data_IF_116423129984
#
_entry.id   IF_116423129984
#
_cell.length_a   1.000
_cell.length_b   1.000
_cell.length_c   1.000
_cell.angle_alpha   90.00
_cell.angle_beta   90.00
_cell.angle_gamma   90.00
#
_symmetry.space_group_name_H-M   'P 1'
#
loop_
_entity.id
_entity.type
_entity.pdbx_description
1 polymer ?
#
# COMPACT_ATOMS: atom_id res chain seq x y z
N UNK A 1 1.86 8.99 -26.06
CA UNK A 1 0.70 9.36 -25.49
C UNK A 1 1.08 9.01 -24.00
N UNK A 2 0.54 9.73 -22.56
CA UNK A 2 1.31 9.60 -21.52
C UNK A 2 0.97 8.56 -20.88
N UNK A 3 1.86 7.62 -20.45
CA UNK A 3 1.57 6.43 -19.83
C UNK A 3 1.21 6.94 -18.10
N UNK A 4 0.45 6.93 -16.88
CA UNK A 4 -0.27 7.13 -16.29
C UNK A 4 -0.28 6.05 -15.10
N UNK A 5 0.32 6.18 -14.07
CA UNK A 5 0.62 5.37 -12.83
C UNK A 5 0.04 5.91 -11.35
N UNK A 6 -0.46 5.30 -10.92
CA UNK A 6 -1.20 5.57 -9.70
C UNK A 6 -0.43 4.47 -9.03
N UNK A 7 0.58 5.05 -7.95
CA UNK A 7 1.58 3.85 -6.53
C UNK A 7 0.49 4.66 -5.73
N UNK A 8 0.18 3.40 -4.54
CA UNK A 8 -0.01 3.25 -3.08
C UNK A 8 0.67 2.67 -2.47
N UNK A 9 0.84 3.34 -0.72
CA UNK A 9 1.64 3.28 -0.31
C UNK A 9 1.05 1.96 0.69
N UNK A 10 2.16 1.11 1.69
CA UNK A 10 1.20 0.45 2.68
C UNK A 10 1.13 1.67 3.68
N UNK A 11 0.48 1.01 5.12
CA UNK A 11 0.83 1.66 6.64
C UNK A 11 -0.64 0.92 7.14
N UNK A 12 -1.14 0.17 6.82
CA UNK A 12 -2.06 -0.56 7.69
C UNK A 12 -4.05 0.60 7.86
N UNK A 13 -4.41 0.54 8.78
CA UNK A 13 -5.33 1.49 8.88
C UNK A 13 -5.43 2.71 8.07
N UNK A 14 -3.84 3.37 8.37
CA UNK A 14 -3.52 4.67 7.57
C UNK A 14 -4.20 5.03 6.19
N UNK A 15 -4.22 3.67 5.48
CA UNK A 15 -4.64 3.41 4.04
C UNK A 15 -6.08 4.17 3.83
N UNK A 16 -6.83 4.87 5.16
CA UNK A 16 -8.06 5.74 4.97
C UNK A 16 -7.39 7.32 4.33
N UNK A 17 -6.41 7.70 4.87
CA UNK A 17 -5.53 8.44 4.17
C UNK A 17 -5.21 8.62 2.46
N UNK A 18 -4.99 7.58 2.25
CA UNK A 18 -4.87 7.71 0.49
C UNK A 18 -6.22 7.37 -0.47
N UNK A 19 -7.28 6.55 0.91
CA UNK A 19 -8.69 6.24 0.12
C UNK A 19 -9.36 7.61 0.22
N UNK A 20 -9.02 8.95 1.00
CA UNK A 20 -9.66 10.62 1.22
C UNK A 20 -9.26 11.17 -0.01
N UNK A 21 -7.89 10.49 -0.49
CA UNK A 21 -6.88 11.68 -1.26
C UNK A 21 -7.55 11.16 -3.14
N UNK A 22 -7.97 9.78 -2.81
CA UNK A 22 -8.02 9.17 -4.00
C UNK A 22 -9.82 9.77 -4.63
N UNK A 23 -10.42 10.05 -3.51
CA UNK A 23 -11.93 10.21 -3.36
C UNK A 23 -11.82 11.43 -4.10
N UNK A 24 -10.67 12.60 -3.81
CA UNK A 24 -10.57 14.17 -4.03
C UNK A 24 -10.36 14.12 -5.45
N UNK A 25 -9.05 13.15 -5.86
CA UNK A 25 -8.17 13.34 -7.12
C UNK A 25 -9.39 12.58 -8.20
N UNK A 26 -10.30 11.59 -8.04
CA UNK A 26 -11.37 11.00 -8.57
C UNK A 26 -12.73 11.65 -8.98
N UNK A 27 -12.89 13.00 -8.31
CA UNK A 27 -13.64 14.15 -8.70
C UNK A 27 -12.76 15.03 -9.48
N UNK A 28 -11.15 15.23 -9.03
CA UNK A 28 -11.03 16.34 -9.92
C UNK A 28 -10.83 15.86 -11.44
N UNK A 29 -10.88 14.45 -11.31
CA UNK A 29 -10.43 13.96 -12.59
C UNK A 29 -11.72 13.78 -13.36
N UNK A 30 -13.01 13.91 -12.43
CA UNK A 30 -14.21 13.26 -13.53
C UNK A 30 -14.53 12.27 -13.99
N UNK A 31 -13.99 11.40 -13.92
CA UNK A 31 -13.82 9.88 -13.94
C UNK A 31 -13.42 9.20 -13.58
N UNK A 32 -13.89 7.59 -13.41
CA UNK A 32 -13.39 6.45 -12.79
C UNK A 32 -11.82 6.07 -12.36
N UNK A 33 -11.09 6.26 -11.91
CA UNK A 33 -9.91 6.22 -11.72
C UNK A 33 -9.24 4.68 -12.44
N UNK A 34 -9.85 3.78 -12.64
CA UNK A 34 -9.06 2.78 -12.95
C UNK A 34 -9.50 3.08 -14.74
N UNK A 35 -10.10 3.89 -15.54
CA UNK A 35 -10.33 4.46 -16.73
C UNK A 35 -9.29 5.37 -16.93
N UNK A 36 -8.84 6.14 -15.80
CA UNK A 36 -7.69 7.03 -15.89
C UNK A 36 -6.39 6.75 -16.18
N UNK A 37 -6.13 5.49 -15.41
CA UNK A 37 -4.30 5.42 -15.53
C UNK A 37 -4.29 4.03 -15.62
N UNK A 38 -3.04 3.71 -16.22
CA UNK A 38 -2.93 2.64 -16.96
C UNK A 38 -2.40 1.46 -17.07
N UNK A 39 -1.46 2.04 -15.50
CA UNK A 39 -0.69 0.76 -14.01
C UNK A 39 -1.23 1.68 -13.28
N UNK A 40 -2.16 0.64 -12.23
CA UNK A 40 -1.92 0.78 -10.70
C UNK A 40 -0.82 -0.10 -9.65
N UNK A 41 -0.41 0.39 -8.88
CA UNK A 41 0.59 -0.73 -7.97
C UNK A 41 0.26 -0.15 -6.49
N UNK A 42 0.49 -1.27 -5.93
CA UNK A 42 -0.25 -1.27 -3.99
C UNK A 42 0.43 -2.13 -3.80
N UNK A 43 0.86 -1.70 -2.24
CA UNK A 43 1.55 -2.40 -1.24
C UNK A 43 0.41 -2.42 0.34
N UNK A 44 0.58 -3.45 0.59
CA UNK A 44 -0.48 -3.87 2.27
C UNK A 44 -1.79 -3.38 1.60
N UNK A 45 -1.71 -2.27 2.90
CA UNK A 45 -3.68 -1.18 2.50
C UNK A 45 -3.16 -0.78 1.57
N UNK A 46 -2.14 -0.43 0.99
CA UNK A 46 -2.14 -0.27 -0.78
C UNK A 46 -2.23 -0.65 -1.83
N UNK A 47 -2.13 -1.77 -1.73
CA UNK A 47 -2.73 -3.17 -2.30
C UNK A 47 -4.06 -3.16 -2.30
N UNK A 48 -4.61 -3.33 -1.11
CA UNK A 48 -6.51 -3.59 -1.63
C UNK A 48 -7.30 -2.43 -1.92
N UNK A 49 -6.05 -1.05 -1.64
CA UNK A 49 -6.56 0.34 -2.54
C UNK A 49 -6.86 -0.02 -3.79
N UNK A 50 -5.58 -0.16 -4.33
CA UNK A 50 -4.89 -0.68 -5.72
C UNK A 50 -5.74 -1.91 -6.70
N UNK A 51 -6.20 -2.85 -6.06
CA UNK A 51 -7.43 -3.77 -6.28
C UNK A 51 -8.74 -3.49 -6.41
N UNK A 52 -9.35 -2.25 -5.64
CA UNK A 52 -10.35 -1.92 -5.28
C UNK A 52 -10.40 -0.94 -6.71
N UNK A 53 -9.27 -0.20 -7.02
CA UNK A 53 -9.94 1.07 -7.75
C UNK A 53 -9.77 0.05 -9.31
N UNK A 54 -9.09 -0.88 -9.26
CA UNK A 54 -8.56 -1.45 -10.73
C UNK A 54 -9.74 -2.22 -11.15
N UNK A 55 -11.04 -2.80 -10.06
CA UNK A 55 -11.73 -3.39 -10.16
C UNK A 55 -13.22 -2.81 -10.45
N UNK A 56 -12.44 -0.93 -10.12
CA UNK A 56 -13.91 0.13 -10.95
C UNK A 56 -14.56 0.09 -9.63
N UNK A 57 -13.97 -0.19 -8.33
CA UNK A 57 -14.64 0.24 -6.88
C UNK A 57 -14.39 1.92 -7.18
N UNK A 58 -15.66 2.74 -6.85
CA UNK A 58 -15.28 3.86 -6.48
C UNK A 58 -14.40 4.48 -5.41
N UNK A 59 -13.64 5.35 -5.29
CA UNK A 59 -12.60 5.55 -4.28
C UNK A 59 -13.51 6.00 -2.86
N UNK A 60 -15.02 6.83 -2.93
CA UNK A 60 -15.81 6.24 -2.04
C UNK A 60 -15.89 5.36 -0.84
N UNK A 61 -16.06 4.43 -1.92
CA UNK A 61 -16.49 3.20 -1.58
C UNK A 61 -14.61 2.42 -0.37
N UNK A 62 -14.10 2.25 -1.31
CA UNK A 62 -13.19 2.00 -0.46
C UNK A 62 -12.77 3.17 1.04
N UNK A 63 -12.83 4.52 1.15
CA UNK A 63 -13.11 4.89 2.90
C UNK A 63 -13.77 3.76 3.39
N UNK A 64 -15.37 3.73 2.68
CA UNK A 64 -16.21 2.78 3.75
C UNK A 64 -15.82 1.94 4.41
N UNK A 65 -15.28 1.14 3.30
CA UNK A 65 -14.32 0.06 3.55
C UNK A 65 -13.54 -0.14 5.03
N UNK A 66 -12.76 0.89 5.41
CA UNK A 66 -11.86 1.06 6.26
C UNK A 66 -13.02 1.62 7.51
N UNK A 67 -13.75 2.31 7.46
CA UNK A 67 -14.87 2.78 8.47
C UNK A 67 -16.05 1.74 9.13
N UNK A 68 -16.06 0.75 7.98
CA UNK A 68 -16.82 -0.33 8.49
C UNK A 68 -16.71 -1.65 9.57
N UNK A 69 -15.38 -2.18 7.97
CA UNK A 69 -14.57 -2.79 8.74
C UNK A 69 -13.24 -2.93 9.38
N UNK A 70 -12.74 -1.80 9.51
CA UNK A 70 -11.39 -1.52 10.15
C UNK A 70 -11.42 -2.80 11.16
N UNK A 71 -12.55 -2.58 12.17
CA UNK A 71 -12.10 -3.14 13.44
C UNK A 71 -12.22 -4.31 13.02
N UNK A 72 -13.08 -4.97 12.35
CA UNK A 72 -12.93 -6.29 11.93
C UNK A 72 -11.69 -6.67 11.91
N UNK A 73 -11.00 -6.25 10.74
CA UNK A 73 -9.66 -6.75 10.08
C UNK A 73 -8.52 -6.50 11.55
N UNK A 74 -8.91 -5.32 12.13
CA UNK A 74 -8.01 -4.94 13.45
C UNK A 74 -9.10 -5.83 14.81
N UNK A 75 -8.91 -7.00 14.90
CA UNK A 75 -9.78 -7.16 15.56
C UNK A 75 -9.09 -7.07 17.26
N UNK A 76 -7.91 -6.99 17.13
CA UNK A 76 -6.75 -6.89 19.03
C UNK A 76 -6.51 -5.70 18.87
N UNK A 77 -7.15 -4.77 19.39
CA UNK A 77 -6.78 -3.52 19.82
C UNK A 77 -5.80 -3.65 21.21
N UNK A 78 -5.99 -4.55 22.01
CA UNK A 78 -5.58 -4.62 23.71
C UNK A 78 -4.46 -6.03 23.80
N UNK A 79 -3.55 -5.36 24.32
CA UNK A 79 -2.80 -7.05 24.31
C UNK A 79 -3.14 -8.05 25.40
N UNK A 80 -3.80 -7.52 26.12
CA UNK A 80 -4.47 -8.38 27.34
C UNK A 80 -5.95 -9.18 26.89
N UNK A 81 -6.43 -8.59 26.14
CA UNK A 81 -7.61 -9.56 25.57
C UNK A 81 -7.54 -11.37 25.70
N UNK A 82 -8.85 -11.60 26.12
CA UNK A 82 -8.98 -12.97 26.41
C UNK A 82 -9.09 -13.61 25.13
N UNK A 83 -9.24 -12.78 23.90
CA UNK A 83 -9.19 -13.36 22.74
C UNK A 83 -8.02 -13.82 21.90
N UNK A 84 -6.78 -13.06 22.81
CA UNK A 84 -5.12 -13.45 22.13
C UNK A 84 -5.08 -14.46 22.95
N UNK A 85 -5.64 -15.27 23.63
CA UNK A 85 -5.19 -16.35 24.09
C UNK A 85 -5.37 -17.60 23.24
N UNK A 86 -5.71 -17.79 22.05
CA UNK A 86 -6.08 -18.63 21.26
C UNK A 86 -4.65 -18.44 19.85
N UNK A 87 -4.04 -17.45 20.11
CA UNK A 87 -3.07 -17.22 18.77
C UNK A 87 -1.74 -16.82 19.78
N UNK A 88 -1.78 -16.84 21.07
CA UNK A 88 -0.62 -17.36 21.76
C UNK A 88 -0.75 -18.70 22.14
N UNK A 89 -1.73 -19.52 22.55
CA UNK A 89 -1.84 -21.00 22.27
C UNK A 89 -1.67 -21.57 21.08
N UNK A 90 -1.33 -20.64 19.82
CA UNK A 90 -1.30 -21.66 18.44
C UNK A 90 0.00 -20.93 18.19
N UNK A 91 1.03 -19.82 18.65
CA UNK A 91 2.02 -19.81 18.19
C UNK A 91 3.13 -18.78 19.24
N UNK A 92 2.79 -19.22 20.40
CA UNK A 92 3.80 -19.26 21.48
C UNK A 92 3.66 -17.41 21.90
N UNK A 93 4.46 -17.57 22.93
CA UNK A 93 4.87 -16.08 23.66
C UNK A 93 4.88 -14.94 22.65
N UNK A 94 5.71 -15.52 21.51
CA UNK A 94 5.87 -14.20 20.25
C UNK A 94 5.15 -14.68 19.21
N UNK A 95 3.51 -14.86 19.74
CA UNK A 95 2.56 -14.55 18.23
C UNK A 95 2.06 -13.06 17.96
N UNK A 96 1.68 -13.42 16.56
CA UNK A 96 1.69 -11.94 15.90
C UNK A 96 0.33 -11.16 16.81
N UNK A 97 0.11 -9.93 16.67
CA UNK A 97 -0.57 -8.98 17.15
C UNK A 97 -1.97 -9.24 17.15
N UNK A 98 -2.10 -9.94 15.97
CA UNK A 98 -3.82 -10.23 15.11
C UNK A 98 -3.58 -11.56 14.39
N UNK A 99 -5.12 -12.18 14.49
CA UNK A 99 -5.40 -13.69 13.45
C UNK A 99 -5.52 -12.80 12.25
N UNK A 100 -4.91 -13.26 10.98
CA UNK A 100 -5.78 -13.00 9.96
C UNK A 100 -6.76 -13.32 9.21
N UNK A 101 -7.44 -13.73 9.82
CA UNK A 101 -8.60 -14.55 9.47
C UNK A 101 -9.81 -13.15 9.20
N UNK A 102 -10.04 -12.19 10.11
CA UNK A 102 -10.55 -10.91 10.33
C UNK A 102 -9.88 -10.22 8.66
N UNK A 103 -8.80 -10.10 8.05
CA UNK A 103 -8.38 -9.62 7.23
C UNK A 103 -8.98 -10.75 5.73
N UNK A 104 -8.77 -11.63 6.14
CA UNK A 104 -9.32 -12.61 4.58
C UNK A 104 -10.82 -12.50 5.01
N UNK A 105 -11.23 -13.02 5.60
CA UNK A 105 -12.72 -12.87 5.50
C UNK A 105 -13.37 -11.06 4.82
N UNK A 106 -13.15 -10.32 5.35
CA UNK A 106 -13.00 -9.23 4.43
C UNK A 106 -12.89 -9.00 3.11
N UNK A 107 -11.65 -9.09 2.79
CA UNK A 107 -10.77 -9.34 1.32
C UNK A 107 -11.77 -10.43 0.45
N UNK A 108 -12.21 -11.34 1.12
CA UNK A 108 -12.90 -12.45 0.36
C UNK A 108 -14.52 -11.75 0.12
N UNK A 109 -14.94 -10.69 1.38
CA UNK A 109 -16.12 -10.31 0.70
C UNK A 109 -16.09 -9.11 -0.04
N UNK A 110 -14.78 -8.55 -0.18
CA UNK A 110 -14.89 -7.54 -0.96
C UNK A 110 -14.63 -7.73 -2.37
N UNK A 111 -13.48 -8.38 -2.52
CA UNK A 111 -13.05 -9.40 -4.51
C UNK A 111 -13.62 -10.51 -4.68
N UNK A 112 -14.58 -11.06 -3.55
CA UNK A 112 -15.63 -12.51 -3.84
C UNK A 112 -14.42 -13.21 -5.14
N UNK A 113 -14.68 -13.66 -5.67
CA UNK A 113 -14.32 -14.65 -7.09
C UNK A 113 -13.54 -14.13 -7.76
N UNK A 114 -12.84 -12.89 -8.10
CA UNK A 114 -12.33 -11.72 -8.90
C UNK A 114 -10.95 -12.43 -8.74
N UNK A 115 -9.99 -12.91 -9.78
CA UNK A 115 -9.02 -13.19 -10.26
C UNK A 115 -8.25 -12.00 -10.46
N UNK A 116 -6.66 -12.38 -9.87
CA UNK A 116 -5.72 -11.27 -10.77
C UNK A 116 -5.97 -11.30 -12.29
N UNK A 117 -5.86 -12.01 -12.89
CA UNK A 117 -6.47 -12.23 -14.75
C UNK A 117 -7.74 -11.90 -15.30
N UNK A 118 -8.35 -11.32 -14.12
CA UNK A 118 -9.51 -10.65 -14.45
C UNK A 118 -9.46 -9.22 -14.71
N UNK A 119 -8.33 -8.45 -14.47
CA UNK A 119 -7.74 -7.31 -14.39
C UNK A 119 -6.67 -7.19 -15.43
N UNK A 120 -6.55 -7.85 -16.55
CA UNK A 120 -5.91 -8.15 -18.05
C UNK A 120 -4.99 -6.71 -18.30
N UNK A 121 -5.92 -5.93 -18.65
CA UNK A 121 -5.69 -4.78 -20.10
C UNK A 121 -6.11 -3.57 -19.12
N UNK A 122 -6.56 -2.81 -18.98
CA UNK A 122 -6.03 -1.47 -18.41
C UNK A 122 -7.38 -1.28 -17.48
N UNK A 123 -7.42 -0.63 -15.98
CA UNK A 123 -5.93 -0.37 -15.09
C UNK A 123 -4.51 -1.65 -15.97
N UNK A 124 -3.61 -1.93 -15.91
CA UNK A 124 -2.60 -3.14 -15.34
C UNK A 124 -3.00 -3.01 -13.83
N UNK A 125 -2.46 -3.74 -12.83
CA UNK A 125 -2.66 -4.01 -11.08
C UNK A 125 -1.27 -4.76 -11.05
N UNK A 126 -0.86 -4.22 -10.13
CA UNK A 126 0.59 -4.40 -9.10
C UNK A 126 0.69 -4.26 -7.94
N UNK A 127 1.11 -5.77 -7.54
CA UNK A 127 0.82 -5.96 -5.77
C UNK A 127 2.09 -6.60 -5.55
N UNK A 128 2.90 -6.27 -4.53
CA UNK A 128 3.89 -6.38 -4.18
C UNK A 128 3.79 -7.47 -2.46
N UNK A 129 4.56 -8.08 -2.91
CA UNK A 129 4.78 -9.63 -1.36
C UNK A 129 6.19 -9.98 -1.10
N UNK A 130 6.45 -10.21 -0.11
CA UNK A 130 7.56 -10.69 0.03
C UNK A 130 7.18 -12.46 0.48
N UNK A 131 8.38 -13.79 -0.49
CA UNK A 131 7.74 -15.23 -0.19
C UNK A 131 9.64 -15.33 0.76
N UNK A 132 9.09 -15.67 1.88
CA UNK A 132 10.28 -15.84 2.85
C UNK A 132 10.79 -17.47 2.94
N UNK A 133 10.11 -18.18 1.85
CA UNK A 133 10.45 -19.59 1.74
C UNK A 133 11.85 -19.30 0.32
N UNK A 134 11.58 -18.39 -0.64
CA UNK A 134 12.61 -18.21 -1.35
C UNK A 134 13.74 -16.92 -1.38
N UNK A 135 13.18 -16.17 -0.21
CA UNK A 135 13.65 -14.92 -0.11
C UNK A 135 13.97 -14.27 -1.20
N UNK A 136 13.17 -13.99 -1.70
CA UNK A 136 12.38 -13.36 -3.39
C UNK A 136 11.57 -12.60 -2.76
N UNK A 137 11.11 -10.94 -3.58
CA UNK A 137 9.93 -10.40 -3.74
C UNK A 137 9.15 -11.61 -4.83
N UNK A 138 7.51 -11.07 -4.53
CA UNK A 138 6.96 -11.29 -5.06
C UNK A 138 6.04 -10.58 -5.77
N UNK A 139 5.99 -10.06 -7.37
CA UNK A 139 5.39 -9.04 -7.62
C UNK A 139 4.19 -9.16 -8.40
N UNK A 140 3.09 -9.17 -7.97
CA UNK A 140 1.96 -9.88 -8.79
C UNK A 140 1.69 -9.44 -9.60
N UNK A 141 1.47 -9.47 -10.90
CA UNK A 141 1.03 -8.90 -12.09
C UNK A 141 0.11 -9.32 -12.65
N UNK A 142 -1.16 -8.42 -13.18
CA UNK A 142 -2.23 -8.80 -13.96
C UNK A 142 -1.97 -9.06 -15.31
N UNK A 143 -1.20 -8.82 -15.82
CA UNK A 143 -0.88 -8.91 -17.21
C UNK A 143 0.28 -10.21 -17.68
N UNK A 144 0.77 -11.20 -16.47
CA UNK A 144 1.79 -12.23 -16.69
C UNK A 144 1.24 -13.52 -16.78
N UNK A 145 0.72 -14.43 -17.99
CA UNK A 145 -0.05 -15.32 -17.96
C UNK A 145 1.06 -16.42 -17.95
N UNK A 146 2.34 -16.15 -18.17
CA UNK A 146 3.27 -16.88 -17.97
C UNK A 146 4.21 -17.27 -16.72
N UNK A 147 3.17 -17.14 -15.36
CA UNK A 147 3.28 -16.82 -13.77
C UNK A 147 2.56 -17.51 -13.32
N UNK A 148 2.37 -18.62 -12.59
CA UNK A 148 1.42 -19.44 -11.69
C UNK A 148 0.59 -18.65 -10.71
N UNK A 149 1.13 -17.40 -10.17
CA UNK A 149 0.23 -16.82 -9.71
C UNK A 149 -0.89 -16.10 -10.55
N UNK A 150 -1.04 -15.67 -11.92
CA UNK A 150 -1.54 -15.72 -12.53
C UNK A 150 -3.30 -15.43 -12.54
N UNK A 151 -3.74 -16.92 -12.13
CA UNK A 151 -5.26 -17.28 -12.09
C UNK A 151 -5.75 -17.05 -10.36
N UNK A 152 -4.45 -16.25 -9.45
CA UNK A 152 -4.69 -16.45 -7.81
C UNK A 152 -5.85 -15.27 -7.87
N UNK A 153 -6.98 -16.07 -6.61
CA UNK A 153 -7.74 -14.93 -6.49
C UNK A 153 -7.40 -13.43 -5.93
N UNK A 154 -8.04 -12.49 -6.31
CA UNK A 154 -7.46 -10.83 -6.04
C UNK A 154 -7.57 -10.90 -4.53
N UNK A 155 -8.64 -11.29 -3.57
CA UNK A 155 -9.06 -11.45 -2.47
C UNK A 155 -7.15 -11.96 -1.75
N UNK A 156 -6.87 -12.69 -1.73
CA UNK A 156 -5.23 -13.51 -1.58
C UNK A 156 -4.38 -13.18 -2.40
N UNK A 157 -4.24 -12.17 -2.88
CA UNK A 157 -2.90 -11.56 -3.50
C UNK A 157 -3.15 -10.44 -2.21
N UNK A 158 -4.10 -10.07 -2.39
CA UNK A 158 -4.35 -8.28 -1.22
C UNK A 158 -3.39 -9.11 0.35
N UNK A 159 -4.24 -10.45 0.57
CA UNK A 159 -4.14 -10.66 2.18
C UNK A 159 -1.96 -11.24 2.05
N UNK A 160 -1.96 -11.61 1.01
CA UNK A 160 -0.18 -11.85 0.69
C UNK A 160 0.49 -10.48 1.50
N UNK A 161 -0.01 -9.24 0.23
CA UNK A 161 0.86 -8.24 0.48
C UNK A 161 0.34 -7.48 1.93
N UNK A 162 -0.61 -7.84 2.91
CA UNK A 162 -1.08 -7.16 3.98
C UNK A 162 -0.80 -7.74 5.15
N UNK A 163 0.32 -9.05 4.93
CA UNK A 163 0.31 -9.82 6.16
C UNK A 163 1.74 -9.27 6.78
N UNK A 164 1.66 -8.40 7.17
CA UNK A 164 2.80 -7.37 7.98
C UNK A 164 3.36 -8.63 8.91
N UNK A 165 4.90 -8.50 9.04
CA UNK A 165 5.16 -9.23 9.80
C UNK A 165 5.38 -9.03 11.45
N UNK A 166 4.99 -9.08 12.48
CA UNK A 166 4.71 -9.18 13.88
C UNK A 166 3.49 -8.60 14.21
N UNK A 167 2.33 -8.38 12.66
CA UNK A 167 1.16 -8.16 13.08
C UNK A 167 -0.25 -8.93 12.65
N UNK A 168 0.29 -9.99 11.38
CA UNK A 168 0.01 -11.31 10.92
C UNK A 168 0.65 -11.66 11.02
N UNK A 169 0.44 -13.27 10.93
CA UNK A 169 0.91 -14.65 10.42
C UNK A 169 0.97 -14.52 8.83
N UNK A 170 2.36 -14.76 8.67
CA UNK A 170 2.41 -15.28 7.30
C UNK A 170 1.75 -16.44 6.43
N UNK A 171 1.26 -16.00 5.10
CA UNK A 171 0.13 -16.29 4.04
C UNK A 171 0.78 -17.16 3.47
N UNK A 172 0.21 -18.73 3.27
CA UNK A 172 0.38 -19.75 2.86
C UNK A 172 -0.14 -19.45 1.34
N UNK A 173 0.41 -18.92 0.32
CA UNK A 173 -0.18 -19.52 -1.18
C UNK A 173 0.69 -20.58 -1.97
N UNK A 174 -0.70 -20.92 -2.07
CA UNK A 174 -0.54 -22.30 -3.18
C UNK A 174 -0.78 -21.78 -4.55
N UNK A 175 0.06 -22.53 -5.52
CA UNK A 175 -0.14 -22.12 -6.63
C UNK A 175 0.10 -24.04 -7.10
N UNK A 176 0.17 -24.30 -8.42
CA UNK A 176 0.00 -25.28 -9.59
C UNK A 176 1.45 -25.99 -8.94
N UNK A 177 2.10 -25.04 -9.18
CA UNK A 177 3.46 -25.44 -9.19
C UNK A 177 4.61 -25.08 -8.10
N UNK A 178 4.23 -24.19 -6.91
CA UNK A 178 4.82 -23.77 -6.06
C UNK A 178 4.25 -23.44 -5.01
N UNK A 179 4.58 -23.36 -3.75
CA UNK A 179 4.02 -22.72 -2.25
C UNK A 179 4.76 -21.68 -1.98
N UNK A 180 4.62 -20.70 -1.51
CA UNK A 180 4.84 -19.22 -1.21
C UNK A 180 4.62 -19.30 0.22
N UNK A 181 5.64 -18.70 1.08
CA UNK A 181 4.78 -18.36 2.83
C UNK A 181 5.26 -16.57 2.62
N UNK A 182 4.26 -16.40 2.26
CA UNK A 182 4.20 -14.85 2.22
C UNK A 182 3.96 -13.81 3.08
N UNK A 183 4.67 -12.06 3.28
CA UNK A 183 4.44 -11.61 4.41
C UNK A 183 4.17 -10.14 3.14
N UNK A 184 4.03 -9.51 4.31
CA UNK A 184 3.56 -8.12 3.76
C UNK A 184 4.76 -7.44 2.53
N UNK A 185 4.68 -6.49 1.60
CA UNK A 185 5.74 -6.39 0.13
C UNK A 185 5.93 -5.11 1.22
N UNK A 186 5.86 -4.61 2.17
CA UNK A 186 6.51 -3.10 2.84
C UNK A 186 7.83 -3.55 3.28
N UNK A 187 8.36 -4.88 3.64
CA UNK A 187 9.40 -5.33 3.87
C UNK A 187 10.46 -4.96 2.76
N UNK A 188 10.16 -4.83 1.57
CA UNK A 188 10.84 -4.50 0.37
C UNK A 188 10.69 -3.42 -0.41
N UNK A 189 9.16 -2.92 -0.61
CA UNK A 189 8.82 -1.99 -1.50
C UNK A 189 7.58 -1.53 -0.85
N UNK A 190 7.57 -0.48 0.64
CA UNK A 190 6.67 -0.02 1.22
C UNK A 190 5.75 1.07 0.25
N UNK A 191 6.83 1.54 -0.68
CA UNK A 191 6.23 2.41 -1.93
C UNK A 191 6.42 1.79 -2.79
N UNK A 192 5.53 1.24 -4.16
CA UNK A 192 5.70 0.42 -5.02
C UNK A 192 5.88 1.57 -5.83
N UNK A 193 6.31 2.96 -6.26
CA UNK A 193 6.57 3.69 -7.55
C UNK A 193 7.39 2.69 -7.96
N UNK A 194 8.80 2.93 -7.83
CA UNK A 194 9.83 2.54 -8.62
C UNK A 194 9.70 0.91 -9.62
N UNK A 195 8.99 0.03 -8.89
CA UNK A 195 8.47 -1.07 -9.05
C UNK A 195 7.84 -0.50 -10.11
N UNK A 196 6.74 0.01 -10.43
CA UNK A 196 5.91 0.11 -11.11
C UNK A 196 6.13 1.11 -12.30
N UNK A 197 7.25 2.15 -12.01
CA UNK A 197 7.99 2.56 -12.80
C UNK A 197 9.09 1.64 -14.22
N UNK A 198 9.71 0.61 -13.07
CA UNK A 198 10.30 -0.57 -13.68
C UNK A 198 9.76 -0.94 -15.07
N UNK A 199 8.49 -1.54 -14.68
CA UNK A 199 7.58 -2.14 -15.49
C UNK A 199 7.17 -1.37 -16.62
N UNK A 200 6.50 -0.31 -16.28
CA UNK A 200 6.28 0.48 -17.08
C UNK A 200 7.48 0.48 -18.41
N UNK A 201 8.54 0.78 -17.82
CA UNK A 201 9.77 0.62 -18.68
C UNK A 201 9.87 -0.41 -19.62
N UNK A 202 9.74 -1.06 -19.06
CA UNK A 202 9.68 -2.66 -19.09
C UNK A 202 8.63 -3.33 -20.32
N UNK A 203 7.68 -2.39 -20.47
CA UNK A 203 6.61 -1.95 -21.40
C UNK A 203 6.59 -1.27 -22.71
N UNK A 204 7.84 -1.18 -22.53
CA UNK A 204 8.17 -0.13 -23.98
C UNK A 204 7.93 1.18 -23.76
N UNK A 205 7.29 1.99 -22.31
CA UNK A 205 7.28 3.35 -22.52
C UNK A 205 9.11 3.87 -22.19
N UNK A 206 8.80 5.10 -22.99
CA UNK A 206 10.06 5.90 -22.23
C UNK A 206 10.28 6.79 -20.94
N UNK A 207 10.90 7.23 -20.36
CA UNK A 207 11.00 7.83 -19.05
C UNK A 207 9.84 8.77 -19.60
N UNK A 208 9.90 9.97 -20.51
CA UNK A 208 9.18 11.45 -20.82
C UNK A 208 7.85 10.93 -20.91
N UNK A 209 7.60 9.93 -21.43
CA UNK A 209 5.93 9.43 -21.48
C UNK A 209 5.48 9.08 -20.24
N UNK A 210 6.34 9.09 -19.08
CA UNK A 210 5.64 8.39 -18.02
C UNK A 210 5.03 9.10 -16.83
N UNK A 211 3.89 9.15 -16.33
CA UNK A 211 3.86 10.28 -15.60
C UNK A 211 3.34 9.79 -14.04
N UNK A 212 3.82 9.92 -12.82
CA UNK A 212 3.38 8.74 -11.71
C UNK A 212 2.46 10.00 -10.55
N UNK A 213 1.57 9.44 -10.13
CA UNK A 213 0.86 10.15 -9.20
C UNK A 213 1.08 9.02 -7.89
N UNK A 214 1.75 9.18 -6.66
CA UNK A 214 2.23 8.28 -5.67
C UNK A 214 1.71 8.96 -4.37
N UNK A 215 0.75 8.37 -3.81
CA UNK A 215 0.05 8.36 -2.75
C UNK A 215 0.18 7.69 -1.53
N UNK A 216 1.20 8.36 -0.16
CA UNK A 216 1.46 7.72 1.02
C UNK A 216 0.35 7.81 1.95
N UNK A 217 0.24 6.92 3.15
CA UNK A 217 -0.29 6.81 4.18
C UNK A 217 0.02 7.68 5.19
N UNK A 218 1.01 8.76 5.15
CA UNK A 218 1.09 9.75 6.01
C UNK A 218 2.40 9.42 6.61
N UNK A 219 3.51 10.59 6.69
CA UNK A 219 4.38 10.58 7.57
C UNK A 219 4.89 10.99 8.94
N UNK A 220 4.97 10.28 9.54
CA UNK A 220 5.26 10.55 11.53
C UNK A 220 6.53 11.94 11.59
N UNK A 221 6.32 12.57 11.82
CA UNK A 221 7.07 13.53 11.99
C UNK A 221 8.04 13.54 13.93
N UNK A 222 8.01 11.87 14.34
CA UNK A 222 8.54 11.67 15.52
C UNK A 222 10.13 11.22 15.51
N UNK A 223 11.29 11.77 15.07
CA UNK A 223 12.81 11.68 15.05
C UNK A 223 12.87 10.41 16.28
N UNK A 224 13.77 9.73 15.71
CA UNK A 224 14.52 9.22 16.56
C UNK A 224 15.89 9.40 17.00
N UNK A 225 16.26 10.27 18.21
CA UNK A 225 17.59 11.14 18.42
C UNK A 225 18.58 9.68 18.66
N UNK A 226 19.51 10.24 18.22
CA UNK A 226 20.83 9.10 18.09
C UNK A 226 21.26 9.11 19.98
N UNK A 227 20.90 9.97 20.26
CA UNK A 227 21.28 9.78 22.42
C UNK A 227 20.58 8.79 22.40
N UNK A 228 18.97 8.31 21.97
CA UNK A 228 18.28 7.30 22.40
C UNK A 228 18.79 5.86 22.07
N UNK A 229 19.01 5.99 20.56
CA UNK A 229 19.31 4.85 20.09
C UNK A 229 20.91 4.06 20.02
N UNK A 230 21.67 5.09 20.27
CA UNK A 230 22.59 4.42 20.18
C UNK A 230 22.81 3.14 21.17
N UNK A 231 21.55 3.58 22.61
CA UNK A 231 21.86 2.17 23.33
C UNK A 231 20.91 1.13 23.52
N UNK A 232 20.32 0.97 21.87
CA UNK A 232 19.12 0.19 21.76
C UNK A 232 19.80 -1.05 21.58
N UNK A 233 19.17 -2.63 22.35
CA UNK A 233 19.33 -3.92 21.93
C UNK A 233 17.73 -4.21 21.01
N UNK A 234 17.53 -5.70 21.29
CA UNK A 234 16.53 -6.03 20.52
C UNK A 234 15.22 -5.76 21.27
N UNK A 235 15.57 -5.79 23.07
CA UNK A 235 14.41 -4.65 23.68
C UNK A 235 13.78 -3.68 23.27
N UNK A 236 14.75 -2.71 22.62
CA UNK A 236 13.99 -1.68 23.02
C UNK A 236 14.06 -0.96 21.07
N UNK A 237 14.76 -1.47 20.28
CA UNK A 237 14.37 -1.92 18.84
C UNK A 237 12.89 -2.41 18.88
N UNK A 238 12.69 -3.26 19.77
CA UNK A 238 11.28 -4.20 19.38
C UNK A 238 9.97 -3.50 20.16
N UNK A 239 9.89 -3.01 21.44
CA UNK A 239 9.59 -2.47 22.10
C UNK A 239 8.41 -1.15 21.30
N UNK A 240 7.10 -1.12 21.53
CA UNK A 240 6.27 -0.08 20.72
C UNK A 240 6.53 -0.21 19.32
N UNK A 241 7.32 -1.37 18.53
CA UNK A 241 6.93 -1.68 17.14
C UNK A 241 8.35 -0.60 16.09
N UNK A 242 8.95 -0.09 17.06
CA UNK A 242 10.13 0.88 16.50
C UNK A 242 10.74 0.33 15.32
N UNK A 243 11.08 -0.63 15.20
CA UNK A 243 11.77 -1.48 14.19
C UNK A 243 11.17 -2.05 13.24
N UNK A 244 9.60 -2.02 12.85
CA UNK A 244 9.14 -2.44 12.31
C UNK A 244 8.61 -0.65 11.25
N UNK A 245 8.26 0.28 12.00
CA UNK A 245 8.16 1.33 11.89
C UNK A 245 9.92 1.73 10.81
N UNK A 246 10.90 1.85 11.31
CA UNK A 246 11.49 2.36 10.81
C UNK A 246 11.98 1.35 9.23
N UNK A 247 11.82 -0.25 9.30
CA UNK A 247 12.28 -0.75 8.31
C UNK A 247 10.97 -0.79 7.11
N UNK A 248 9.93 -0.38 7.43
CA UNK A 248 8.87 0.34 6.75
C UNK A 248 9.01 1.63 5.79
N UNK A 249 9.60 2.49 6.56
CA UNK A 249 9.69 4.02 5.95
C UNK A 249 11.03 3.92 5.22
N UNK A 250 12.25 3.12 5.71
CA UNK A 250 13.20 3.33 4.74
C UNK A 250 13.26 2.75 3.30
N UNK A 251 12.34 1.68 3.21
CA UNK A 251 11.77 1.15 1.57
C UNK A 251 10.95 2.35 1.20
N UNK A 252 10.04 3.01 1.50
CA UNK A 252 9.62 4.34 1.19
C UNK A 252 10.01 5.16 1.04
N UNK A 253 11.45 5.17 1.19
CA UNK A 253 11.83 6.77 1.20
C UNK A 253 12.83 6.23 0.20
N UNK A 254 13.58 5.17 -0.51
CA UNK A 254 14.25 5.22 -1.02
C UNK A 254 13.85 4.59 -2.22
N UNK A 255 12.39 3.92 -2.41
CA UNK A 255 12.08 3.74 -3.73
C UNK A 255 11.27 5.27 -4.08
N UNK A 256 10.86 6.48 -3.29
CA UNK A 256 10.53 7.54 -3.75
C UNK A 256 12.02 8.46 -4.11
N UNK A 257 13.07 8.23 -4.02
CA UNK A 257 14.10 8.56 -4.02
C UNK A 257 14.48 8.66 -5.67
N UNK A 258 14.49 7.09 -5.54
CA UNK A 258 14.43 6.35 -7.34
C UNK A 258 14.11 6.92 -8.01
N UNK A 259 12.70 6.77 -7.96
CA UNK A 259 11.38 7.19 -8.86
C UNK A 259 11.52 8.94 -9.13
N UNK A 260 11.74 9.49 -8.21
CA UNK A 260 12.21 10.64 -8.22
C UNK A 260 13.37 11.14 -9.02
N UNK A 261 14.63 10.53 -8.71
CA UNK A 261 15.74 10.97 -9.31
C UNK A 261 15.78 10.30 -10.85
N UNK A 262 14.93 9.28 -11.01
CA UNK A 262 14.46 8.85 -12.52
C UNK A 262 13.70 9.77 -13.18
N UNK A 263 12.85 9.98 -13.15
CA UNK A 263 11.79 10.94 -13.47
C UNK A 263 12.13 12.75 -13.70
N UNK A 264 12.48 13.05 -12.56
CA UNK A 264 12.66 14.46 -12.30
C UNK A 264 14.55 15.04 -12.77
N UNK A 265 14.96 13.41 -13.05
CA UNK A 265 16.37 14.01 -14.06
C UNK A 265 16.12 14.79 -15.41
N UNK A 266 14.83 14.48 -16.12
CA UNK A 266 14.11 14.82 -16.77
C UNK A 266 13.73 16.27 -17.00
N UNK A 267 13.65 16.77 -15.41
CA UNK A 267 13.42 18.26 -15.96
C UNK A 267 14.50 19.44 -16.03
N UNK A 268 15.73 18.91 -16.33
CA UNK A 268 17.18 19.51 -16.27
C UNK A 268 16.92 20.12 -17.98
N UNK A 269 16.29 20.17 -19.10
CA UNK A 269 16.13 20.60 -19.96
C UNK A 269 14.88 21.72 -20.38
N UNK A 270 13.78 21.00 -19.94
CA UNK A 270 12.68 21.59 -20.10
C UNK A 270 11.50 21.77 -18.98
N UNK A 271 12.12 22.55 -17.94
CA UNK A 271 11.23 22.69 -16.54
C UNK A 271 10.05 22.99 -16.17
N UNK A 272 9.29 22.73 -17.27
CA UNK A 272 8.07 23.32 -17.03
C UNK A 272 6.94 22.28 -16.48
N UNK A 273 7.43 20.96 -16.76
CA UNK A 273 6.27 19.79 -16.46
C UNK A 273 6.99 18.97 -15.49
N UNK A 274 6.19 18.75 -14.25
CA UNK A 274 7.22 17.74 -13.31
C UNK A 274 5.83 16.71 -13.84
N UNK A 275 6.78 15.68 -13.50
CA UNK A 275 5.80 13.86 -13.56
C UNK A 275 5.85 13.10 -12.64
N UNK A 276 6.27 13.89 -11.75
CA UNK A 276 6.17 12.38 -10.60
C UNK A 276 5.48 13.70 -9.43
N UNK A 277 4.29 13.45 -8.96
CA UNK A 277 3.39 14.01 -7.70
C UNK A 277 3.73 13.28 -6.47
N UNK A 278 4.20 13.31 -5.99
CA UNK A 278 4.31 12.59 -4.32
C UNK A 278 2.92 13.28 -3.10
N UNK A 279 2.31 12.67 -2.66
CA UNK A 279 0.94 13.06 -1.70
C UNK A 279 1.25 12.30 -0.76
N UNK A 280 1.73 12.73 0.28
CA UNK A 280 2.28 12.49 1.95
C UNK A 280 2.25 13.58 3.14
N UNK A 281 0.96 13.14 3.19
CA UNK A 281 0.20 14.37 4.48
C UNK A 281 1.24 14.11 5.94
N UNK A 282 1.19 14.98 6.62
CA UNK A 282 1.85 14.69 8.00
C UNK A 282 0.48 14.49 9.39
N UNK A 283 1.53 13.43 9.79
CA UNK A 283 0.19 12.45 10.46
C UNK A 283 0.77 12.59 11.99
N UNK A 284 0.48 12.90 12.91
CA UNK A 284 0.25 12.97 15.00
C UNK A 284 0.18 11.53 15.35
N UNK A 285 -0.49 10.70 14.89
CA UNK A 285 -0.77 9.40 15.33
C UNK A 285 -0.33 8.11 13.86
N UNK A 286 0.90 7.84 14.40
CA UNK A 286 1.50 7.16 13.23
C UNK A 286 1.40 5.43 13.49
N UNK A 287 0.53 4.82 14.04
CA UNK A 287 -0.17 3.56 14.26
C UNK A 287 -0.75 3.06 13.40
N UNK A 288 -0.64 1.51 13.26
CA UNK A 288 -0.51 1.09 11.85
C UNK A 288 -2.05 0.56 12.05
N UNK A 289 -2.30 -0.01 12.93
CA UNK A 289 -3.43 -0.90 13.52
C UNK A 289 -4.60 -0.16 14.68
N UNK A 290 -4.70 1.02 14.52
CA UNK A 290 -5.85 1.83 15.66
C UNK A 290 -7.24 2.25 14.60
N UNK A 291 -7.85 1.31 14.62
CA UNK A 291 -8.74 1.18 13.69
C UNK A 291 -9.97 1.67 14.86
N UNK A 292 -9.68 2.65 15.76
CA UNK A 292 -10.77 2.99 16.30
C UNK A 292 -11.72 4.26 15.79
N UNK A 293 -12.98 4.33 15.88
CA UNK A 293 -13.63 5.21 15.03
C UNK A 293 -13.19 6.75 15.61
N UNK A 294 -12.78 7.47 16.42
CA UNK A 294 -11.43 8.59 16.60
C UNK A 294 -10.64 8.67 15.72
N UNK A 295 -10.07 7.69 15.89
CA UNK A 295 -8.62 7.42 14.93
C UNK A 295 -8.89 7.49 13.68
N UNK A 296 -9.56 7.17 13.05
CA UNK A 296 -10.15 6.77 11.60
C UNK A 296 -11.08 8.35 11.00
N UNK A 297 -12.10 8.71 12.33
CA UNK A 297 -11.92 10.24 11.90
C UNK A 297 -11.09 11.06 11.65
N UNK A 298 -9.90 10.90 12.37
CA UNK A 298 -8.85 12.22 12.47
C UNK A 298 -7.93 12.00 11.17
N UNK A 299 -8.18 10.75 10.56
CA UNK A 299 -7.28 10.67 9.70
C UNK A 299 -7.75 11.04 8.77
N UNK A 300 -9.22 11.07 8.43
CA UNK A 300 -10.09 11.52 7.49
C UNK A 300 -10.10 13.15 7.62
N UNK A 301 -9.81 13.91 8.60
CA UNK A 301 -9.63 15.53 8.41
C UNK A 301 -8.51 15.92 8.02
N UNK A 302 -7.49 15.08 8.56
CA UNK A 302 -5.98 15.28 7.86
C UNK A 302 -5.70 15.60 6.49
N UNK A 303 -6.69 13.98 5.80
CA UNK A 303 -7.07 13.83 4.75
C UNK A 303 -6.87 14.91 3.58
N UNK A 304 -8.42 15.09 4.41
CA UNK A 304 -9.32 16.59 3.80
C UNK A 304 -8.80 17.71 3.45
N UNK A 305 -8.16 17.86 4.53
CA UNK A 305 -7.61 19.08 4.77
C UNK A 305 -5.98 19.41 4.01
N UNK A 306 -5.41 18.23 3.72
CA UNK A 306 -4.10 17.99 2.79
C UNK A 306 -4.61 18.46 1.55
N UNK A 307 -5.72 17.90 1.10
CA UNK A 307 -6.17 17.73 -0.40
C UNK A 307 -6.70 19.09 -0.68
N UNK A 308 -7.48 20.19 0.35
CA UNK A 308 -7.74 20.88 0.17
C UNK A 308 -6.24 22.07 -0.33
N UNK A 309 -6.09 22.01 0.46
CA UNK A 309 -4.13 22.45 0.67
C UNK A 309 -3.69 22.68 -0.67
N UNK A 310 -3.80 21.35 -1.04
CA UNK A 310 -2.59 20.88 -2.39
C UNK A 310 -4.15 21.12 -4.09
N UNK A 311 -4.84 21.49 -3.81
CA UNK A 311 -5.55 21.66 -5.04
C UNK A 311 -5.07 22.17 -5.84
N UNK A 312 -4.29 23.20 -6.19
CA UNK A 312 -4.14 23.22 -7.26
C UNK A 312 -2.95 22.94 -8.10
N UNK A 313 -2.17 22.37 -6.84
CA UNK A 313 -1.09 21.31 -7.09
C UNK A 313 -1.52 20.11 -7.95
N UNK A 314 -2.73 19.35 -7.82
CA UNK A 314 -3.13 18.26 -8.28
C UNK A 314 -3.76 18.83 -9.70
N UNK A 315 -4.75 20.26 -10.11
CA UNK A 315 -4.78 20.53 -11.31
C UNK A 315 -3.81 20.88 -12.23
N UNK A 316 -2.87 21.41 -11.70
CA UNK A 316 -1.62 22.05 -12.56
C UNK A 316 -0.91 20.27 -12.79
N UNK A 317 -0.95 19.04 -12.03
CA UNK A 317 -0.54 18.18 -12.33
C UNK A 317 -1.33 17.16 -13.43
N UNK A 318 -2.30 17.45 -13.23
CA UNK A 318 -3.59 16.82 -14.29
C UNK A 318 -3.85 17.13 -15.56
N UNK A 319 -3.47 18.63 -16.05
CA UNK A 319 -3.29 19.50 -17.19
C UNK A 319 -2.22 18.83 -18.14
N UNK A 320 -1.40 19.27 -17.00
CA UNK A 320 -0.01 18.80 -18.09
C UNK A 320 0.24 17.61 -18.45
N UNK A 321 -0.28 16.14 -17.58
CA UNK A 321 -0.19 15.01 -17.80
C UNK A 321 -1.10 13.81 -18.00
#
# INVERSE_FOLDING_TARGET
MTFRILSLDGGGIRGVIAAVILAELEKEINQPLNKYFDLIAGTSTGSILAAGIATGIPSREMIRLYEQKGERIFRYTSRFSLKRLKVILKYGLSAPKHSNQGLIEVMKEQFGTTKLSDIYDSPRLLITAYDTMSRMPIIFKSWREDKDYFHVPLWEACVCSASAPTYFPAHQLKTQSKTYSAIDGGVGANNPSSCALAEAIRLNHSLKEISIISIGTGESNRPIPWEKARGWGLGQWGWQGRLIEVLFDAPCDIHRYITKELIGSLESEDATVSRYLRLQPQITNDTMDDATRSNIAQLKRVAKNYAWQNQGLFQNFLEIN
#
